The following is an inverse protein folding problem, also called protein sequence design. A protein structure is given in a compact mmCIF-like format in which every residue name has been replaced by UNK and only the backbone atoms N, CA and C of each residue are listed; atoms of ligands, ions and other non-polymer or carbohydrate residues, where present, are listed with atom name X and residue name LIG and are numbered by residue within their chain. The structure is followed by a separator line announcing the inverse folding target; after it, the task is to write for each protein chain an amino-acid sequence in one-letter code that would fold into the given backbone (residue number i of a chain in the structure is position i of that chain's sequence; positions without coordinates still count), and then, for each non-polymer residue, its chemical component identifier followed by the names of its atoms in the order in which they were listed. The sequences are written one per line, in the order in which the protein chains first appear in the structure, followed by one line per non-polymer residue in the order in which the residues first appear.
data_IF_523169314066
#
_entry.id   IF_523169314066
#
_cell.length_a   1.000
_cell.length_b   1.000
_cell.length_c   1.000
_cell.angle_alpha   90.00
_cell.angle_beta   90.00
_cell.angle_gamma   90.00
#
_symmetry.space_group_name_H-M   'P 1'
#
loop_
_entity.id
_entity.type
_entity.pdbx_description
1 polymer ?
#
# COMPACT_ATOMS: atom_id res chain seq x y z
N UNK A 1 -25.33 -10.07 30.74
CA UNK A 1 -25.32 -9.73 29.16
C UNK A 1 -25.22 -8.24 28.69
N UNK A 2 -24.07 -7.08 28.21
CA UNK A 2 -24.30 -6.40 28.42
C UNK A 2 -25.23 -4.86 27.41
N UNK A 3 -25.76 -6.09 26.76
CA UNK A 3 -26.43 -5.39 25.37
C UNK A 3 -28.06 -5.92 25.53
N UNK A 4 -29.07 -5.29 25.21
CA UNK A 4 -30.09 -5.90 24.29
C UNK A 4 -29.82 -6.86 22.77
N UNK A 5 -30.37 -7.75 23.36
CA UNK A 5 -30.28 -8.81 21.75
C UNK A 5 -30.76 -8.60 20.55
N UNK A 6 -32.11 -7.65 20.90
CA UNK A 6 -33.01 -7.15 20.05
C UNK A 6 -32.67 -5.49 19.30
N UNK A 7 -31.70 -4.95 20.43
CA UNK A 7 -30.95 -3.74 20.15
C UNK A 7 -30.82 -3.76 18.22
N UNK A 8 -30.71 -2.65 17.89
CA UNK A 8 -30.32 -2.51 16.57
C UNK A 8 -29.17 -1.86 16.46
N UNK A 9 -28.44 -2.14 15.62
CA UNK A 9 -26.86 -1.54 15.30
C UNK A 9 -26.66 -0.35 14.51
N UNK A 10 -26.18 0.72 14.98
CA UNK A 10 -26.48 2.13 14.43
C UNK A 10 -25.75 1.78 12.92
N UNK A 11 -24.65 1.40 12.52
CA UNK A 11 -23.75 1.72 11.88
C UNK A 11 -23.69 0.09 10.46
N UNK A 12 -24.85 -0.78 11.04
CA UNK A 12 -24.65 -2.20 10.06
C UNK A 12 -26.32 -1.99 10.07
N UNK A 13 -27.34 -1.79 10.44
CA UNK A 13 -28.72 -1.78 10.64
C UNK A 13 -28.97 -3.35 10.61
N UNK A 14 -28.10 -4.12 11.46
CA UNK A 14 -28.63 -6.08 12.23
C UNK A 14 -28.58 -5.42 13.00
N UNK A 15 -29.21 -6.66 14.04
CA UNK A 15 -29.50 -6.89 15.38
C UNK A 15 -27.92 -7.63 16.32
N UNK A 16 -28.30 -7.05 17.28
CA UNK A 16 -26.71 -7.50 18.32
C UNK A 16 -26.61 -8.62 18.24
N UNK A 17 -27.71 -9.68 18.03
CA UNK A 17 -28.08 -11.01 18.22
C UNK A 17 -27.51 -11.83 17.07
N UNK A 18 -27.54 -10.82 16.11
CA UNK A 18 -27.05 -11.44 14.75
C UNK A 18 -25.56 -11.07 14.48
N UNK A 19 -25.21 -9.92 14.56
CA UNK A 19 -23.76 -9.73 14.99
C UNK A 19 -22.91 -10.27 15.63
N UNK A 20 -23.15 -10.58 17.13
CA UNK A 20 -23.03 -11.70 18.22
C UNK A 20 -22.43 -12.84 17.19
N UNK A 21 -23.72 -13.57 16.35
CA UNK A 21 -23.65 -15.19 16.21
C UNK A 21 -22.40 -14.82 14.97
N UNK A 22 -22.53 -14.13 14.31
CA UNK A 22 -21.45 -13.59 13.34
C UNK A 22 -19.91 -13.71 13.69
N UNK A 23 -19.83 -12.73 14.85
CA UNK A 23 -18.35 -12.51 15.09
C UNK A 23 -17.97 -13.99 16.13
N UNK A 24 -18.92 -14.70 16.53
CA UNK A 24 -18.55 -16.16 17.12
C UNK A 24 -18.18 -16.96 16.28
N UNK A 25 -18.88 -17.23 14.81
CA UNK A 25 -18.79 -18.06 13.52
C UNK A 25 -17.55 -17.87 13.30
N UNK A 26 -16.48 -16.66 13.10
CA UNK A 26 -15.41 -15.88 12.59
C UNK A 26 -14.20 -16.51 13.57
N UNK A 27 -15.12 -16.34 14.38
CA UNK A 27 -13.91 -16.69 15.98
C UNK A 27 -13.38 -18.79 16.13
N UNK A 28 -14.72 -18.83 15.68
CA UNK A 28 -14.56 -20.50 15.92
C UNK A 28 -13.49 -21.02 14.56
N UNK A 29 -14.04 -19.92 13.44
CA UNK A 29 -13.43 -20.55 12.02
C UNK A 29 -11.95 -20.33 12.21
N UNK A 30 -11.46 -19.37 12.51
CA UNK A 30 -9.89 -18.80 13.25
C UNK A 30 -9.23 -20.15 14.61
N UNK A 31 -10.13 -20.31 15.35
CA UNK A 31 -9.58 -21.50 16.61
C UNK A 31 -9.73 -22.84 15.52
N UNK A 32 -10.44 -23.29 14.83
CA UNK A 32 -10.11 -24.34 14.21
C UNK A 32 -9.09 -24.44 12.85
N UNK A 33 -8.54 -23.03 12.94
CA UNK A 33 -7.20 -22.75 11.89
C UNK A 33 -6.08 -22.35 12.99
N UNK A 34 -6.05 -22.79 14.04
CA UNK A 34 -5.20 -23.13 15.49
C UNK A 34 -4.65 -21.91 15.62
N UNK A 35 -5.43 -21.08 15.65
CA UNK A 35 -5.14 -18.93 16.02
C UNK A 35 -5.40 -19.06 17.29
N UNK A 36 -4.52 -18.41 18.17
CA UNK A 36 -4.69 -18.19 19.57
C UNK A 36 -5.37 -16.80 19.57
N UNK A 37 -6.82 -17.10 20.08
CA UNK A 37 -7.64 -15.86 20.37
C UNK A 37 -7.88 -15.37 21.45
N UNK A 38 -7.84 -14.09 22.03
CA UNK A 38 -7.80 -13.43 23.31
C UNK A 38 -8.95 -12.68 23.27
N UNK A 39 -10.24 -12.91 23.45
CA UNK A 39 -11.53 -11.98 23.34
C UNK A 39 -11.27 -10.69 24.88
N UNK A 40 -11.60 -9.78 24.60
CA UNK A 40 -11.72 -8.94 25.37
C UNK A 40 -13.17 -8.27 25.30
N UNK A 41 -14.24 -7.56 26.47
CA UNK A 41 -15.09 -6.80 26.36
C UNK A 41 -14.76 -5.32 26.21
N UNK A 42 -15.59 -4.66 25.82
CA UNK A 42 -14.77 -3.12 25.46
C UNK A 42 -14.67 -2.46 26.85
N UNK A 43 -15.88 -2.56 27.84
CA UNK A 43 -15.87 -1.98 29.09
C UNK A 43 -14.75 -2.42 29.66
N UNK A 44 -14.15 -3.35 29.70
CA UNK A 44 -12.25 -3.90 30.01
C UNK A 44 -11.32 -3.45 29.79
N UNK A 45 -11.34 -3.11 28.10
CA UNK A 45 -9.86 -2.86 27.77
C UNK A 45 -10.27 -1.24 28.01
N UNK A 46 -11.88 -0.41 27.94
CA UNK A 46 -11.77 0.98 28.76
C UNK A 46 -11.26 0.92 29.88
N UNK A 47 -11.28 0.13 31.14
CA UNK A 47 -10.76 0.17 31.95
C UNK A 47 -9.11 -0.27 32.15
N UNK A 48 -8.61 -1.28 31.42
CA UNK A 48 -7.75 -1.34 31.04
C UNK A 48 -6.55 -0.55 30.25
N UNK A 49 -7.29 0.27 29.68
CA UNK A 49 -6.75 1.74 29.19
C UNK A 49 -5.96 2.76 30.35
N UNK A 50 -6.70 2.70 31.02
CA UNK A 50 -6.60 3.51 32.37
C UNK A 50 -5.61 3.19 33.53
N UNK A 51 -5.10 2.02 33.54
CA UNK A 51 -4.19 1.42 34.19
C UNK A 51 -2.58 1.48 33.70
N UNK A 52 -1.75 2.30 34.52
CA UNK A 52 -0.13 2.60 33.99
C UNK A 52 0.39 1.70 33.25
N UNK A 53 0.39 0.54 33.73
CA UNK A 53 0.98 -0.66 33.12
C UNK A 53 0.75 -0.84 31.53
N UNK A 54 -0.67 -0.27 30.87
CA UNK A 54 -0.84 -0.13 29.99
C UNK A 54 -0.44 0.85 29.00
N UNK A 55 -0.33 2.52 29.71
CA UNK A 55 0.40 3.47 29.40
C UNK A 55 1.63 3.35 28.67
N UNK A 56 2.29 2.61 29.93
CA UNK A 56 4.07 2.27 29.51
C UNK A 56 3.89 1.20 28.32
N UNK A 57 3.23 -0.15 28.20
CA UNK A 57 3.38 -0.57 27.35
C UNK A 57 3.15 0.33 26.06
N UNK A 58 2.22 1.04 25.83
CA UNK A 58 1.81 1.98 24.69
C UNK A 58 3.15 2.63 24.18
N UNK A 59 3.46 2.85 25.03
CA UNK A 59 4.58 4.26 24.95
C UNK A 59 6.06 3.65 24.54
N UNK A 60 6.34 1.93 24.95
CA UNK A 60 7.71 1.22 24.52
C UNK A 60 7.11 0.35 23.37
N UNK A 61 5.52 0.44 23.06
CA UNK A 61 5.14 -0.26 21.89
C UNK A 61 5.31 0.83 20.66
N UNK A 62 6.42 0.36 19.83
CA UNK A 62 6.57 0.64 18.56
C UNK A 62 5.35 -0.30 18.07
N UNK A 63 4.39 0.24 17.67
CA UNK A 63 3.49 -0.38 16.33
C UNK A 63 3.96 -0.12 15.14
N UNK A 64 5.06 -1.26 14.41
CA UNK A 64 5.82 -1.05 13.14
C UNK A 64 4.49 -1.45 12.40
N UNK A 65 4.05 -0.56 11.40
CA UNK A 65 2.74 -0.91 10.53
C UNK A 65 3.97 -2.07 9.24
N UNK A 66 2.84 -3.20 8.70
CA UNK A 66 2.89 -3.83 8.16
C UNK A 66 3.84 -2.91 7.05
N UNK A 67 4.96 -3.83 6.56
CA UNK A 67 5.41 -3.29 5.17
C UNK A 67 4.30 -3.61 4.03
N UNK A 68 4.12 -2.44 3.50
CA UNK A 68 3.28 -2.01 2.15
C UNK A 68 4.00 -2.16 1.28
N UNK A 69 3.94 -3.09 0.34
CA UNK A 69 4.87 -3.64 -1.22
C UNK A 69 4.27 -2.09 -2.26
N UNK A 70 3.41 -1.77 -1.98
CA UNK A 70 2.76 -0.61 -2.91
C UNK A 70 3.63 0.70 -2.89
N UNK A 71 4.59 0.85 -1.58
CA UNK A 71 5.33 1.86 -0.84
C UNK A 71 6.35 2.10 -2.47
N UNK A 72 7.47 0.75 -2.37
CA UNK A 72 8.09 -0.05 -3.21
C UNK A 72 7.73 0.58 -4.40
N UNK A 73 6.78 0.68 -4.90
CA UNK A 73 6.60 0.69 -6.71
C UNK A 73 6.94 1.97 -7.35
N UNK A 74 7.91 2.31 -7.72
CA UNK A 74 8.41 3.45 -8.41
C UNK A 74 8.01 3.45 -10.28
N UNK A 75 7.72 4.78 -10.61
CA UNK A 75 7.70 5.31 -12.43
C UNK A 75 8.74 4.45 -13.08
N UNK A 76 9.24 4.77 -13.69
CA UNK A 76 10.65 5.31 -15.13
C UNK A 76 11.43 6.45 -14.35
N UNK A 77 12.52 6.40 -14.23
CA UNK A 77 13.27 7.63 -13.70
C UNK A 77 13.72 8.09 -14.90
N UNK A 78 13.22 9.85 -14.50
CA UNK A 78 13.29 10.95 -15.04
C UNK A 78 14.33 11.98 -13.80
N UNK A 79 15.15 12.41 -14.59
CA UNK A 79 16.05 13.54 -13.88
C UNK A 79 16.52 14.87 -14.95
N UNK A 80 16.43 16.18 -14.57
CA UNK A 80 17.12 16.96 -15.07
C UNK A 80 17.77 17.56 -14.50
N UNK A 81 19.50 16.68 -15.94
CA UNK A 81 20.80 17.59 -15.54
C UNK A 81 20.82 19.07 -15.78
N UNK A 82 20.38 19.59 -16.88
CA UNK A 82 20.44 20.78 -17.82
C UNK A 82 18.95 21.05 -17.91
N UNK A 83 18.77 22.53 -17.89
CA UNK A 83 17.59 22.58 -18.36
C UNK A 83 17.52 23.41 -20.00
N UNK A 84 19.12 23.74 -20.16
CA UNK A 84 19.29 24.39 -21.55
C UNK A 84 20.10 23.75 -21.97
N UNK A 85 20.27 23.53 -22.92
CA UNK A 85 21.22 22.95 -23.98
C UNK A 85 21.44 23.36 -25.27
N UNK A 86 22.43 24.46 -25.43
CA UNK A 86 22.94 24.56 -26.77
C UNK A 86 23.62 23.81 -27.80
N UNK A 87 23.64 22.97 -29.01
CA UNK A 87 24.34 22.31 -29.68
C UNK A 87 23.91 20.95 -29.84
N UNK A 88 24.72 19.93 -30.48
CA UNK A 88 24.15 18.31 -30.98
C UNK A 88 24.15 17.55 -29.52
N UNK A 89 22.91 17.21 -29.46
CA UNK A 89 22.81 16.15 -28.69
C UNK A 89 22.93 15.03 -28.89
N UNK A 90 23.36 13.87 -27.99
CA UNK A 90 23.43 12.12 -28.45
C UNK A 90 22.18 11.63 -27.68
N UNK A 91 20.99 11.18 -28.48
CA UNK A 91 19.99 10.05 -27.43
C UNK A 91 20.11 9.06 -27.55
N UNK A 92 20.39 8.30 -26.57
CA UNK A 92 20.28 6.86 -26.72
C UNK A 92 19.27 6.25 -25.84
N UNK A 93 18.65 4.95 -26.18
CA UNK A 93 17.29 4.64 -25.81
C UNK A 93 17.54 2.91 -25.51
N UNK A 94 16.57 2.44 -24.92
CA UNK A 94 17.07 1.16 -24.50
C UNK A 94 15.83 0.41 -25.27
N UNK A 95 15.71 -0.21 -26.41
CA UNK A 95 14.84 -1.07 -27.11
C UNK A 95 14.22 -1.94 -26.05
N UNK A 96 13.09 -1.37 -25.58
CA UNK A 96 12.28 -2.53 -24.75
C UNK A 96 12.87 -2.98 -23.18
N UNK A 97 12.90 -1.51 -22.60
CA UNK A 97 13.36 -2.05 -21.68
C UNK A 97 12.66 -3.08 -20.59
N UNK A 98 11.86 -2.59 -20.14
CA UNK A 98 10.56 -3.61 -19.38
C UNK A 98 10.44 -5.21 -19.94
N UNK A 99 9.98 -5.34 -21.08
CA UNK A 99 10.06 -6.63 -21.78
C UNK A 99 11.22 -6.83 -21.25
N UNK A 100 12.49 -6.92 -21.52
CA UNK A 100 13.79 -7.42 -21.55
C UNK A 100 13.92 -7.40 -19.92
N UNK A 101 13.50 -6.97 -19.13
CA UNK A 101 13.36 -7.01 -17.38
C UNK A 101 12.64 -7.96 -17.35
N UNK A 102 11.27 -8.33 -17.43
CA UNK A 102 10.43 -9.50 -17.72
C UNK A 102 10.43 -10.93 -18.09
N UNK A 103 11.87 -10.76 -18.75
CA UNK A 103 11.84 -11.81 -19.39
C UNK A 103 13.76 -12.33 -18.39
N UNK A 104 14.27 -11.46 -17.79
CA UNK A 104 15.47 -11.63 -17.93
C UNK A 104 16.02 -11.95 -16.27
N UNK A 105 15.09 -10.52 -15.39
CA UNK A 105 15.23 -10.29 -13.96
C UNK A 105 14.41 -11.43 -13.25
N UNK A 106 14.67 -12.12 -12.17
CA UNK A 106 14.04 -12.75 -11.21
C UNK A 106 12.69 -11.85 -10.37
N UNK A 107 11.96 -12.22 -9.86
CA UNK A 107 10.72 -11.67 -9.48
C UNK A 107 10.17 -12.80 -8.18
N UNK A 108 9.65 -12.10 -7.06
CA UNK A 108 9.54 -12.96 -5.53
C UNK A 108 7.84 -13.29 -6.27
N UNK A 109 7.60 -14.97 -6.06
CA UNK A 109 6.24 -15.49 -6.57
C UNK A 109 6.14 -15.99 -5.06
N UNK A 110 4.31 -15.78 -5.22
CA UNK A 110 4.08 -16.84 -3.86
C UNK A 110 3.72 -15.70 -2.74
N UNK A 111 3.42 -16.49 -1.80
CA UNK A 111 3.24 -15.86 -0.04
C UNK A 111 4.32 -15.66 -0.06
N UNK A 112 4.79 -14.30 1.01
CA UNK A 112 5.81 -13.86 1.30
C UNK A 112 6.09 -13.83 3.06
N UNK A 113 7.32 -15.04 3.22
CA UNK A 113 7.58 -14.57 4.05
C UNK A 113 7.84 -13.40 5.27
N UNK A 114 7.36 -13.45 6.44
CA UNK A 114 7.54 -11.94 6.81
C UNK A 114 8.32 -12.00 8.16
N UNK A 115 9.67 -11.42 8.09
CA UNK A 115 10.32 -11.46 8.71
C UNK A 115 10.38 -9.78 9.69
N UNK A 116 10.27 -10.04 10.79
CA UNK A 116 10.07 -8.95 11.44
C UNK A 116 11.04 -8.84 12.63
N UNK A 117 12.24 -9.35 12.85
CA UNK A 117 13.02 -9.74 14.10
C UNK A 117 14.54 -10.56 13.11
N UNK A 118 15.31 -10.58 14.42
CA UNK A 118 17.17 -11.11 13.61
C UNK A 118 17.60 -11.13 12.47
N UNK A 119 17.12 -9.52 11.67
CA UNK A 119 18.00 -9.46 10.37
C UNK A 119 19.30 -10.07 10.30
N UNK A 120 19.19 -10.49 9.18
CA UNK A 120 20.76 -10.98 8.55
C UNK A 120 21.49 -9.93 8.08
N UNK A 121 22.15 -10.26 7.15
CA UNK A 121 23.26 -9.34 5.62
C UNK A 121 22.20 -9.60 4.83
N UNK A 122 22.01 -8.41 4.56
CA UNK A 122 21.05 -7.79 3.20
C UNK A 122 21.14 -8.59 2.16
N UNK A 123 22.17 -9.13 1.90
CA UNK A 123 22.38 -9.83 0.48
C UNK A 123 21.85 -11.23 1.00
N UNK A 124 21.32 -11.48 2.32
CA UNK A 124 21.01 -13.29 2.15
C UNK A 124 19.08 -12.96 1.42
N UNK A 125 18.56 -11.77 1.48
CA UNK A 125 17.51 -11.88 1.55
C UNK A 125 16.91 -11.55 -0.09
N UNK A 126 15.74 -12.24 -0.01
CA UNK A 126 15.21 -11.42 -1.99
C UNK A 126 13.69 -11.35 -1.82
N UNK A 127 13.45 -9.85 -2.23
CA UNK A 127 12.49 -9.77 -1.69
C UNK A 127 12.07 -7.85 -1.76
N UNK A 128 11.56 -7.61 -0.63
CA UNK A 128 11.07 -6.48 -0.06
C UNK A 128 11.87 -6.07 1.02
N UNK A 129 12.39 -4.92 1.56
CA UNK A 129 12.93 -4.76 2.65
C UNK A 129 12.80 -3.11 2.65
N UNK A 130 12.21 -3.15 4.04
CA UNK A 130 11.69 -1.37 4.85
C UNK A 130 12.97 -1.27 5.58
N UNK A 131 13.66 -0.12 5.09
CA UNK A 131 15.19 0.41 5.99
C UNK A 131 15.31 1.62 5.93
N UNK A 132 15.86 2.30 6.65
CA UNK A 132 16.34 3.66 6.72
C UNK A 132 17.60 3.56 6.11
N UNK A 133 17.99 4.82 5.19
CA UNK A 133 19.42 4.44 4.74
C UNK A 133 19.81 5.72 4.49
N UNK A 134 20.41 5.78 4.85
CA UNK A 134 21.69 7.13 4.53
C UNK A 134 22.30 7.01 3.43
N UNK A 135 21.95 8.13 2.79
CA UNK A 135 22.19 8.69 1.46
C UNK A 135 24.03 9.23 1.25
N UNK A 136 24.29 8.68 0.37
CA UNK A 136 26.17 8.55 0.44
C UNK A 136 25.83 10.49 -0.15
N UNK A 137 26.84 11.21 0.25
CA UNK A 137 27.12 12.38 -0.24
C UNK A 137 27.67 12.44 -1.61
N UNK A 138 27.55 13.64 -2.26
CA UNK A 138 28.15 14.30 -3.38
C UNK A 138 27.90 12.92 -4.66
N UNK A 139 26.77 12.05 -5.00
CA UNK A 139 26.17 11.78 -6.48
C UNK A 139 26.16 12.89 -7.03
N UNK A 140 26.80 12.16 -8.14
CA UNK A 140 26.09 13.11 -9.34
C UNK A 140 25.08 12.45 -10.03
N UNK A 141 24.31 11.80 -9.88
CA UNK A 141 22.94 10.61 -10.06
C UNK A 141 22.23 10.42 -8.45
N UNK A 142 21.32 11.26 -8.13
CA UNK A 142 20.62 10.74 -6.90
C UNK A 142 20.01 9.36 -7.61
N UNK A 143 20.57 8.18 -6.35
CA UNK A 143 19.42 7.12 -6.42
C UNK A 143 17.97 6.74 -6.27
N UNK A 144 17.96 7.54 -4.88
CA UNK A 144 16.86 7.00 -3.88
C UNK A 144 15.20 8.25 -4.84
N UNK A 145 14.34 7.85 -5.22
CA UNK A 145 13.18 8.07 -5.82
C UNK A 145 12.55 8.94 -4.48
N UNK A 146 12.16 10.26 -5.07
CA UNK A 146 11.59 11.15 -4.65
C UNK A 146 9.96 11.69 -5.13
N UNK A 147 9.03 11.66 -4.58
CA UNK A 147 7.76 11.84 -4.75
C UNK A 147 7.40 13.23 -4.29
N UNK A 148 7.32 13.90 -5.34
CA UNK A 148 6.50 15.16 -4.44
C UNK A 148 5.14 15.05 -5.03
N UNK A 149 4.23 15.39 -4.00
CA UNK A 149 3.01 15.40 -3.95
C UNK A 149 1.50 16.26 -4.97
N UNK A 150 2.64 17.54 -5.32
CA UNK A 150 1.37 18.02 -6.46
C UNK A 150 1.38 17.79 -7.63
N UNK A 151 -0.24 17.11 -7.87
CA UNK A 151 -0.23 16.30 -9.01
C UNK A 151 -0.76 17.18 -9.99
N UNK A 152 -1.18 18.39 -9.28
CA UNK A 152 -1.99 19.65 -10.62
C UNK A 152 -1.61 20.24 -12.02
N UNK A 153 -0.48 20.01 -12.32
CA UNK A 153 0.74 20.75 -13.16
C UNK A 153 0.89 20.14 -14.55
N UNK A 154 0.69 19.06 -15.09
CA UNK A 154 1.22 18.41 -15.97
C UNK A 154 0.53 18.10 -17.52
N UNK A 155 0.17 18.69 -18.28
CA UNK A 155 -0.67 18.21 -19.70
C UNK A 155 0.53 17.54 -20.70
N UNK A 156 -0.08 16.27 -21.44
CA UNK A 156 1.11 15.39 -22.43
C UNK A 156 -0.21 14.84 -23.11
N UNK A 157 -0.25 15.22 -24.32
CA UNK A 157 -0.78 14.69 -25.50
C UNK A 157 -0.35 12.85 -26.35
N UNK A 158 -0.74 11.93 -26.43
CA UNK A 158 -0.55 10.64 -26.44
C UNK A 158 -1.05 9.73 -27.00
N UNK A 159 -1.95 9.91 -28.36
CA UNK A 159 -2.35 9.18 -29.36
C UNK A 159 -2.01 7.91 -29.60
N UNK A 160 -1.03 8.00 -30.74
CA UNK A 160 -0.54 6.74 -31.50
C UNK A 160 0.24 5.86 -30.88
N UNK A 161 1.73 6.48 -30.36
CA UNK A 161 2.60 5.54 -29.31
C UNK A 161 1.99 5.39 -28.48
N UNK A 162 1.12 5.76 -27.99
CA UNK A 162 0.69 4.82 -26.26
C UNK A 162 0.23 3.57 -26.53
N UNK A 163 -0.77 3.02 -27.58
CA UNK A 163 -1.14 2.20 -27.61
C UNK A 163 0.03 0.54 -27.42
N UNK A 164 0.78 0.85 -28.40
CA UNK A 164 1.78 -0.63 -28.54
C UNK A 164 2.38 -0.27 -26.90
N UNK A 165 2.96 0.31 -26.74
CA UNK A 165 4.11 0.92 -25.09
C UNK A 165 2.56 0.75 -24.03
N UNK A 166 1.61 0.88 -24.53
CA UNK A 166 0.59 0.86 -23.28
C UNK A 166 -0.12 -1.04 -22.77
N UNK A 167 0.38 -1.62 -23.94
CA UNK A 167 -0.01 -2.72 -23.92
C UNK A 167 1.11 -3.65 -23.38
N UNK A 168 2.57 -3.48 -23.47
CA UNK A 168 3.49 -3.56 -23.01
C UNK A 168 4.19 -2.87 -21.71
N UNK A 169 3.65 -1.73 -20.85
CA UNK A 169 3.50 -1.41 -20.03
C UNK A 169 2.61 -1.36 -19.40
N UNK A 170 1.35 -1.95 -19.82
CA UNK A 170 -0.02 -2.31 -19.02
C UNK A 170 0.38 -3.69 -18.04
N UNK A 171 1.43 -4.55 -18.26
CA UNK A 171 1.79 -5.64 -17.63
C UNK A 171 2.65 -5.06 -15.77
N UNK A 172 3.24 -4.75 -16.04
CA UNK A 172 4.12 -3.65 -14.26
C UNK A 172 2.40 -2.55 -14.19
N UNK A 173 1.92 -1.71 -14.83
CA UNK A 173 0.76 -0.90 -14.67
C UNK A 173 -0.43 -2.16 -13.87
N UNK A 174 -0.08 -3.15 -14.30
CA UNK A 174 -1.07 -4.28 -14.16
C UNK A 174 -1.03 -4.47 -12.16
N UNK A 175 0.51 -5.05 -12.57
CA UNK A 175 0.94 -5.31 -11.14
C UNK A 175 0.90 -4.25 -9.98
N UNK A 176 1.36 -3.16 -10.16
CA UNK A 176 0.88 -2.31 -9.26
C UNK A 176 -0.23 -1.27 -9.18
N UNK A 177 -0.86 -2.32 -9.93
CA UNK A 177 -2.67 -1.22 -9.70
C UNK A 177 -3.04 -0.83 -8.57
N UNK A 178 -3.64 0.27 -8.62
CA UNK A 178 -4.87 0.56 -7.28
C UNK A 178 -5.79 -0.31 -7.61
N UNK A 179 -6.39 -0.67 -6.80
CA UNK A 179 -8.00 -1.64 -7.06
C UNK A 179 -8.88 -0.61 -6.25
N UNK A 180 -8.49 0.25 -5.18
CA UNK A 180 -9.53 1.22 -4.64
C UNK A 180 -9.53 2.67 -5.78
N UNK A 181 -10.38 2.32 -6.86
CA UNK A 181 -10.29 3.69 -8.55
C UNK A 181 -11.61 4.25 -7.42
N UNK A 182 -11.22 5.56 -7.67
CA UNK A 182 -12.32 6.61 -7.33
C UNK A 182 -12.80 6.70 -8.87
N UNK A 183 -14.05 6.19 -8.53
CA UNK A 183 -15.30 6.74 -9.68
C UNK A 183 -15.17 7.93 -9.89
N UNK A 184 -15.74 8.67 -11.31
CA UNK A 184 -15.41 9.81 -11.44
C UNK A 184 -17.09 9.58 -12.19
N UNK A 185 -18.14 10.02 -11.06
CA UNK A 185 -19.74 10.04 -11.76
C UNK A 185 -19.66 11.53 -12.20
N UNK A 186 -20.47 11.73 -13.32
CA UNK A 186 -20.72 12.83 -14.13
C UNK A 186 -22.23 13.39 -13.64
N UNK A 187 -22.49 14.48 -12.61
CA UNK A 187 -23.63 14.70 -12.57
C UNK A 187 -24.33 15.81 -13.14
N UNK A 188 -25.33 15.20 -14.01
CA UNK A 188 -25.75 16.54 -15.01
C UNK A 188 -27.12 16.98 -14.06
N UNK A 189 -27.84 16.45 -13.20
CA UNK A 189 -29.07 17.16 -12.37
C UNK A 189 -28.34 17.75 -11.09
N UNK A 190 -29.22 18.21 -10.04
CA UNK A 190 -28.82 18.83 -8.83
C UNK A 190 -29.09 17.81 -7.91
N UNK A 191 -30.28 17.05 -8.24
CA UNK A 191 -30.83 15.93 -7.10
C UNK A 191 -29.72 14.51 -7.24
N UNK A 192 -28.64 14.12 -8.13
CA UNK A 192 -27.86 13.45 -8.63
C UNK A 192 -26.45 13.74 -7.30
N UNK A 193 -26.79 14.71 -7.24
CA UNK A 193 -24.93 15.78 -6.46
C UNK A 193 -25.59 15.62 -4.80
N UNK A 194 -26.49 15.30 -4.55
CA UNK A 194 -27.00 15.25 -3.01
C UNK A 194 -26.70 13.52 -2.54
N UNK A 195 -26.53 12.59 -3.62
CA UNK A 195 -26.22 11.35 -3.58
C UNK A 195 -24.80 10.87 -3.20
N UNK A 196 -23.58 12.21 -3.65
CA UNK A 196 -22.36 11.26 -3.83
C UNK A 196 -21.70 11.99 -2.11
#
# INVERSE_FOLDING_TARGET
MCYDGDLIHPLTGTTMRSLRQKKEGVIDTLRQRGYNIIQMLEHDFENLKKTEEFKEFLLQHEVTDRLNPRDAFFGGRTNGIKLFFEGCAKYIDFTSLYPWVNKYCEYPVGHPEIITEHFQDIDNYFGLVKCKVFPPKNLFHPMLPFRYNDKNSINVNLGRRSVAKLALNSFWGRWGMNLNKSQLTFVSTVHDFKKC
#
